data_IF_789465042615
#
_entry.id   IF_789465042615
#
_cell.length_a   1.000
_cell.length_b   1.000
_cell.length_c   1.000
_cell.angle_alpha   90.00
_cell.angle_beta   90.00
_cell.angle_gamma   90.00
#
_symmetry.space_group_name_H-M   'P 1'
#
loop_
_entity.id
_entity.type
_entity.pdbx_description
1 polymer ?
#
# COMPACT_ATOMS: atom_id res chain seq x y z
N UNK A 1 0.90 2.30 -3.60
CA UNK A 1 -0.87 2.28 -2.88
C UNK A 1 -1.03 4.12 -1.83
N UNK A 2 -2.21 4.60 -1.97
CA UNK A 2 -2.33 5.93 -0.68
C UNK A 2 -3.21 5.76 -0.48
N UNK A 3 -3.20 5.36 0.88
CA UNK A 3 -4.14 5.01 2.15
C UNK A 3 -5.18 6.87 1.86
N UNK A 4 -5.05 7.68 1.96
CA UNK A 4 -5.04 8.73 1.95
C UNK A 4 -6.27 9.44 0.59
N UNK A 5 -6.14 8.77 -0.61
CA UNK A 5 -7.15 8.41 -1.39
C UNK A 5 -8.40 7.82 -1.47
N UNK A 6 -8.32 6.92 -0.16
CA UNK A 6 -9.66 6.32 0.35
C UNK A 6 -10.39 6.03 0.87
N UNK A 7 -10.24 7.71 1.70
CA UNK A 7 -10.34 7.90 2.71
C UNK A 7 -11.08 9.74 2.79
N UNK A 8 -11.21 10.15 1.48
CA UNK A 8 -11.05 11.52 1.62
C UNK A 8 -11.97 12.24 2.35
N UNK A 9 -12.98 11.76 3.44
CA UNK A 9 -14.14 12.28 3.77
C UNK A 9 -14.12 11.93 5.19
N UNK A 10 -12.93 11.29 5.98
CA UNK A 10 -12.97 10.84 7.60
C UNK A 10 -11.86 12.10 8.25
N UNK A 11 -12.48 12.92 9.26
CA UNK A 11 -11.82 13.55 9.72
C UNK A 11 -10.77 13.40 10.78
N UNK A 12 -10.32 11.63 10.80
CA UNK A 12 -9.06 11.12 11.16
C UNK A 12 -8.06 11.28 10.09
N UNK A 13 -7.11 12.04 11.15
CA UNK A 13 -5.46 11.56 9.86
C UNK A 13 -5.26 10.49 10.05
N UNK A 14 -4.78 10.10 8.50
CA UNK A 14 -3.92 8.41 8.88
C UNK A 14 -2.74 8.94 9.13
N UNK A 15 -1.93 8.17 10.04
CA UNK A 15 0.12 7.95 10.06
C UNK A 15 -0.01 7.62 8.29
N UNK A 16 0.61 9.28 8.11
CA UNK A 16 1.00 9.15 6.48
C UNK A 16 2.43 8.49 6.26
N UNK A 17 2.54 8.31 5.01
CA UNK A 17 3.91 7.52 4.89
C UNK A 17 4.70 8.57 3.73
N UNK A 18 5.97 9.42 3.74
CA UNK A 18 6.65 9.97 2.53
C UNK A 18 7.16 9.16 1.53
N UNK A 19 6.70 7.66 1.48
CA UNK A 19 6.86 6.69 0.52
C UNK A 19 6.16 6.60 -0.80
N UNK A 20 5.85 6.32 -1.55
CA UNK A 20 5.36 6.21 -2.85
C UNK A 20 5.61 4.92 -3.34
N UNK A 21 4.87 4.20 -3.23
CA UNK A 21 4.87 3.03 -3.71
C UNK A 21 4.50 2.97 -5.02
N UNK A 22 4.88 2.34 -6.01
CA UNK A 22 4.80 2.28 -7.09
C UNK A 22 4.81 0.78 -7.59
N UNK A 23 3.46 -0.19 -7.76
CA UNK A 23 4.08 -1.25 -9.07
C UNK A 23 3.97 -1.12 -10.16
N UNK A 24 4.82 -2.06 -10.68
CA UNK A 24 5.90 -1.61 -11.96
C UNK A 24 5.74 -2.88 -12.70
N UNK A 25 4.70 -3.21 -13.42
CA UNK A 25 4.62 -4.55 -14.21
C UNK A 25 5.85 -4.38 -15.85
N UNK A 26 6.69 -3.60 -15.53
CA UNK A 26 6.98 -3.04 -16.82
C UNK A 26 7.96 -3.92 -17.67
N UNK A 27 8.60 -5.11 -16.74
CA UNK A 27 9.51 -5.55 -18.24
C UNK A 27 8.02 -6.99 -18.54
N UNK A 28 7.08 -7.01 -17.81
CA UNK A 28 5.95 -7.82 -18.61
C UNK A 28 5.66 -7.10 -19.95
N UNK A 29 5.28 -5.76 -19.47
CA UNK A 29 4.27 -4.98 -19.95
C UNK A 29 4.78 -4.08 -21.41
N UNK A 30 6.08 -3.71 -20.87
CA UNK A 30 6.87 -2.45 -21.57
C UNK A 30 8.15 -3.02 -22.60
N UNK A 31 8.73 -3.97 -22.14
CA UNK A 31 10.67 -4.36 -21.92
C UNK A 31 11.31 -3.20 -21.90
N UNK A 32 12.73 -3.84 -22.24
CA UNK A 32 13.94 -3.20 -22.01
C UNK A 32 14.06 -1.43 -22.09
N UNK A 33 13.12 -1.29 -23.29
CA UNK A 33 13.09 -0.22 -23.76
C UNK A 33 11.95 1.22 -22.71
N UNK A 34 11.43 0.77 -22.20
CA UNK A 34 10.17 1.59 -21.17
C UNK A 34 10.91 1.65 -19.86
N UNK A 35 11.83 0.26 -19.22
CA UNK A 35 12.37 0.46 -18.17
C UNK A 35 13.62 1.82 -18.23
N UNK A 36 14.06 1.47 -19.16
CA UNK A 36 15.52 2.63 -19.63
C UNK A 36 15.16 4.04 -19.49
N UNK A 37 13.38 4.52 -20.22
CA UNK A 37 12.97 5.34 -20.62
C UNK A 37 12.46 5.96 -19.25
N UNK A 38 12.01 5.35 -18.38
CA UNK A 38 11.68 5.21 -16.51
C UNK A 38 13.02 5.85 -16.04
N UNK A 39 13.81 5.22 -16.15
CA UNK A 39 15.07 5.38 -15.21
C UNK A 39 15.52 6.98 -15.50
N UNK A 40 15.75 7.56 -17.32
CA UNK A 40 15.90 8.60 -17.50
C UNK A 40 14.79 9.44 -17.14
N UNK A 41 13.65 9.09 -17.26
CA UNK A 41 13.07 10.02 -16.88
C UNK A 41 12.94 10.70 -15.04
N UNK A 42 12.93 9.63 -14.32
CA UNK A 42 13.82 9.52 -12.86
C UNK A 42 14.59 10.82 -12.76
N UNK A 43 15.26 10.41 -13.39
CA UNK A 43 16.73 11.26 -13.71
C UNK A 43 16.65 13.01 -14.25
N UNK A 44 16.06 12.93 -15.05
CA UNK A 44 15.15 14.28 -15.46
C UNK A 44 14.13 15.12 -14.48
N UNK A 45 13.63 14.19 -13.98
CA UNK A 45 12.86 14.92 -12.78
C UNK A 45 13.32 15.16 -11.47
N UNK A 46 15.21 14.92 -11.20
CA UNK A 46 15.75 14.93 -9.84
C UNK A 46 15.95 14.56 -8.96
N UNK A 47 15.32 12.63 -9.56
CA UNK A 47 15.51 11.61 -8.11
C UNK A 47 17.05 11.24 -8.40
N UNK A 48 17.51 10.24 -7.86
CA UNK A 48 19.12 9.88 -7.38
C UNK A 48 18.67 8.24 -6.91
N UNK A 49 18.87 7.45 -7.48
CA UNK A 49 19.04 6.18 -7.25
C UNK A 49 19.56 5.98 -6.04
N UNK A 50 18.65 5.21 -5.42
CA UNK A 50 19.40 4.12 -3.69
C UNK A 50 20.23 3.25 -4.04
N UNK A 51 21.91 3.66 -3.90
CA UNK A 51 22.61 2.70 -4.61
C UNK A 51 22.47 1.80 -3.43
N UNK A 52 22.23 1.17 -2.32
CA UNK A 52 21.82 0.05 -1.66
C UNK A 52 20.46 -0.88 -2.17
N UNK A 53 19.96 -0.08 -3.06
CA UNK A 53 18.25 -0.60 -3.60
C UNK A 53 17.93 0.13 -4.63
N UNK A 54 18.14 -0.36 -5.73
CA UNK A 54 17.75 -0.17 -6.78
C UNK A 54 16.40 0.26 -7.50
N UNK A 55 15.57 -0.41 -6.65
CA UNK A 55 14.33 -0.21 -6.66
C UNK A 55 13.23 0.97 -5.81
N UNK A 56 14.80 1.62 -5.32
CA UNK A 56 14.16 2.74 -4.59
C UNK A 56 14.67 4.49 -5.26
N UNK A 57 14.07 5.25 -4.92
CA UNK A 57 14.62 6.27 -5.27
C UNK A 57 14.37 7.57 -4.68
N UNK A 58 15.08 8.81 -4.66
CA UNK A 58 15.09 9.65 -3.68
C UNK A 58 15.24 10.57 -4.67
N UNK A 59 14.19 12.08 -4.32
CA UNK A 59 14.30 13.02 -3.87
C UNK A 59 14.34 13.76 -2.99
N UNK A 60 15.33 14.82 -2.58
CA UNK A 60 15.66 15.92 -1.51
C UNK A 60 15.62 17.22 -2.14
N UNK A 61 14.54 17.71 -1.51
CA UNK A 61 14.90 19.19 -1.37
C UNK A 61 15.66 20.19 -0.90
N UNK A 62 16.78 20.96 -1.42
CA UNK A 62 17.92 21.55 -1.50
C UNK A 62 17.66 23.15 -0.19
N UNK A 63 16.30 23.25 -0.47
CA UNK A 63 16.25 24.60 0.05
C UNK A 63 15.12 24.56 1.10
N UNK A 64 14.62 23.43 1.08
CA UNK A 64 14.32 23.43 2.70
C UNK A 64 12.29 23.16 2.60
N UNK A 65 12.25 21.74 2.19
CA UNK A 65 11.11 21.16 3.35
C UNK A 65 11.66 19.50 3.37
N UNK A 66 12.18 19.21 4.65
CA UNK A 66 12.19 17.83 4.99
C UNK A 66 11.73 17.17 4.63
N UNK A 67 11.26 16.03 3.32
CA UNK A 67 10.83 15.14 2.54
C UNK A 67 11.46 14.72 1.71
N UNK A 68 12.14 13.43 2.14
CA UNK A 68 12.67 12.75 1.33
C UNK A 68 11.68 11.85 1.06
N UNK A 69 11.24 11.98 -0.50
CA UNK A 69 10.62 11.47 -1.57
C UNK A 69 10.50 9.89 -1.87
N UNK A 70 10.29 8.72 -1.49
CA UNK A 70 10.62 7.65 -2.17
C UNK A 70 10.23 6.75 -2.99
N UNK A 71 10.68 6.87 -4.04
CA UNK A 71 10.13 6.42 -5.17
C UNK A 71 9.75 4.72 -5.09
N UNK A 72 9.34 3.48 -4.79
CA UNK A 72 9.35 2.14 -4.75
C UNK A 72 9.29 1.30 -6.18
N UNK A 73 9.64 1.13 -6.50
CA UNK A 73 8.95 0.03 -7.73
C UNK A 73 8.66 -1.27 -7.08
N UNK A 74 7.76 -1.81 -7.20
CA UNK A 74 7.69 -3.14 -6.74
C UNK A 74 6.83 -4.24 -7.52
N UNK A 75 7.38 -5.47 -7.76
CA UNK A 75 6.71 -6.81 -8.59
C UNK A 75 6.12 -7.75 -7.55
N UNK A 76 5.45 -8.83 -8.03
CA UNK A 76 4.84 -9.80 -7.81
C UNK A 76 4.72 -11.28 -9.00
N UNK A 77 6.36 -11.59 -8.73
CA UNK A 77 6.23 -12.58 -9.61
C UNK A 77 6.79 -14.00 -9.15
N UNK A 78 5.73 -14.74 -10.09
CA UNK A 78 5.56 -16.65 -8.96
C UNK A 78 6.99 -16.95 -9.39
N UNK A 79 8.02 -16.91 -10.55
CA UNK A 79 9.11 -17.27 -10.77
C UNK A 79 10.34 -16.60 -9.99
N UNK A 80 10.07 -15.48 -9.25
CA UNK A 80 11.11 -14.89 -8.59
C UNK A 80 11.01 -15.33 -7.12
N UNK A 81 12.36 -15.45 -6.16
CA UNK A 81 12.06 -15.52 -4.73
C UNK A 81 11.37 -14.18 -4.12
N UNK A 82 10.41 -14.21 -3.16
CA UNK A 82 9.79 -13.01 -2.51
C UNK A 82 11.25 -12.72 -1.60
N UNK A 83 11.08 -11.20 -1.90
CA UNK A 83 12.14 -10.68 -1.46
C UNK A 83 13.40 -10.18 -2.36
N UNK A 84 13.05 -11.00 -3.20
CA UNK A 84 14.50 -10.50 -4.39
C UNK A 84 14.18 -9.62 -4.92
N UNK A 85 15.59 -9.06 -5.83
CA UNK A 85 15.91 -7.74 -6.38
C UNK A 85 15.56 -8.43 -8.02
N UNK A 86 14.80 -7.47 -9.18
CA UNK A 86 14.58 -7.88 -9.96
C UNK A 86 15.10 -6.49 -10.94
N UNK A 87 16.36 -6.98 -11.45
CA UNK A 87 16.89 -6.21 -12.48
C UNK A 87 15.95 -5.92 -13.56
N UNK A 88 16.01 -4.47 -14.42
CA UNK A 88 15.76 -4.68 -15.27
C UNK A 88 17.06 -4.93 -16.73
N UNK A 89 16.38 -5.51 -17.76
CA UNK A 89 17.16 -5.20 -18.94
C UNK A 89 17.86 -4.06 -19.13
N UNK A 90 18.83 -3.65 -19.49
CA UNK A 90 18.93 -2.38 -20.30
C UNK A 90 19.04 -1.40 -19.20
N UNK A 91 18.88 -1.54 -18.30
CA UNK A 91 18.82 -0.36 -17.17
C UNK A 91 20.42 -0.32 -16.28
N UNK A 92 20.68 0.75 -15.72
CA UNK A 92 21.84 0.82 -14.84
C UNK A 92 21.60 0.91 -13.59
N UNK A 93 20.60 1.84 -13.05
CA UNK A 93 20.60 1.81 -11.37
C UNK A 93 18.34 1.04 -11.48
N UNK A 94 17.63 0.91 -12.23
CA UNK A 94 16.32 0.69 -11.87
C UNK A 94 16.20 -1.06 -11.83
N UNK A 95 15.75 -1.25 -10.74
CA UNK A 95 14.89 -2.81 -10.16
C UNK A 95 13.34 -2.26 -9.26
N UNK A 96 13.24 -3.07 -9.32
CA UNK A 96 12.01 -3.74 -8.92
C UNK A 96 12.55 -5.07 -7.77
N UNK A 97 11.31 -4.47 -6.24
CA UNK A 97 11.87 -5.39 -5.26
C UNK A 97 10.52 -6.57 -5.33
N UNK A 98 10.83 -7.96 -5.33
CA UNK A 98 9.95 -8.64 -5.41
C UNK A 98 8.57 -9.05 -4.52
N UNK A 99 7.82 -8.27 -4.01
CA UNK A 99 7.25 -8.69 -2.83
C UNK A 99 5.17 -9.20 -2.85
N UNK A 100 5.53 -10.05 -2.36
CA UNK A 100 3.87 -11.01 -2.42
C UNK A 100 3.01 -10.44 -2.30
N UNK A 101 1.71 -10.42 -2.12
CA UNK A 101 0.71 -9.97 -2.41
C UNK A 101 0.45 -8.41 -3.10
N UNK A 102 1.27 -7.81 -3.40
CA UNK A 102 1.66 -6.53 -4.18
C UNK A 102 0.77 -6.89 -5.72
N UNK A 103 0.73 -7.82 -6.64
CA UNK A 103 -0.27 -8.02 -7.58
C UNK A 103 -1.88 -8.06 -7.23
N UNK A 104 -2.04 -7.86 -5.92
CA UNK A 104 -3.28 -7.62 -5.67
C UNK A 104 -4.06 -5.58 -6.46
N UNK A 105 -2.71 -5.26 -5.85
CA UNK A 105 -2.87 -3.87 -6.11
C UNK A 105 -3.25 -3.09 -7.65
N UNK A 106 -2.71 -3.98 -8.53
CA UNK A 106 -3.17 -3.68 -10.15
C UNK A 106 -3.94 -4.25 -10.74
N UNK A 107 -5.02 -4.95 -9.86
CA UNK A 107 -6.45 -6.21 -10.07
C UNK A 107 -7.42 -5.01 -9.94
N UNK A 108 -7.03 -4.06 -8.63
CA UNK A 108 -8.32 -3.33 -8.36
C UNK A 108 -7.81 -1.80 -8.72
N UNK A 109 -7.79 -0.84 -9.91
CA UNK A 109 -7.66 0.21 -10.74
C UNK A 109 -8.68 1.15 -10.27
N UNK A 110 -8.20 2.41 -9.90
CA UNK A 110 -9.16 3.49 -9.76
C UNK A 110 -8.09 4.61 -10.46
N UNK A 111 -8.87 5.10 -11.45
CA UNK A 111 -7.78 6.28 -12.38
C UNK A 111 -8.19 7.57 -11.62
N UNK A 112 -6.96 8.51 -11.19
CA UNK A 112 -7.16 9.38 -10.32
C UNK A 112 -6.33 10.16 -11.61
N UNK A 113 -6.75 11.65 -11.54
CA UNK A 113 -6.34 13.10 -12.84
C UNK A 113 -5.63 13.82 -11.34
N UNK A 114 -4.12 13.82 -11.57
CA UNK A 114 -3.15 14.77 -11.06
C UNK A 114 -3.12 15.77 -11.70
N UNK A 115 -2.58 16.98 -11.47
CA UNK A 115 -2.28 18.37 -11.27
C UNK A 115 -1.12 18.98 -11.00
N UNK A 116 -0.41 19.36 -11.82
CA UNK A 116 0.76 20.04 -11.29
C UNK A 116 1.34 20.93 -11.83
N UNK A 117 2.37 22.40 -11.84
CA UNK A 117 2.82 22.79 -11.93
C UNK A 117 4.31 22.38 -12.38
N UNK A 118 4.73 21.88 -13.58
CA UNK A 118 6.16 21.58 -13.72
C UNK A 118 6.53 22.99 -14.99
N UNK A 119 7.69 23.13 -13.90
CA UNK A 119 8.94 24.25 -14.30
C UNK A 119 8.09 25.59 -14.96
N UNK A 120 6.51 25.96 -13.75
CA UNK A 120 5.60 26.59 -14.40
C UNK A 120 4.65 26.99 -15.84
N UNK A 121 4.78 25.75 -16.06
CA UNK A 121 3.42 24.88 -17.50
C UNK A 121 2.67 23.66 -16.54
N UNK A 122 1.29 24.54 -16.22
CA UNK A 122 0.45 23.28 -15.65
C UNK A 122 0.36 21.89 -16.61
N UNK A 123 0.59 21.11 -15.99
CA UNK A 123 0.20 19.30 -16.26
C UNK A 123 -0.56 18.62 -16.04
N UNK A 124 -1.21 18.13 -16.67
CA UNK A 124 -2.27 16.86 -15.84
C UNK A 124 -1.58 15.39 -16.82
N UNK A 125 -2.08 14.53 -15.31
CA UNK A 125 -1.95 13.04 -15.73
C UNK A 125 -3.30 12.38 -15.00
N UNK A 126 -3.20 11.52 -15.81
CA UNK A 126 -4.01 10.36 -15.39
C UNK A 126 -2.79 8.99 -14.83
N UNK A 127 -3.23 8.77 -13.46
CA UNK A 127 -2.92 8.03 -12.68
C UNK A 127 -3.23 6.63 -12.37
N UNK A 128 -3.02 5.44 -12.40
CA UNK A 128 -3.85 4.27 -12.33
C UNK A 128 -3.38 4.27 -10.63
N UNK A 129 -4.28 4.23 -9.80
CA UNK A 129 -4.20 4.20 -8.16
C UNK A 129 -4.98 2.62 -7.57
N UNK A 130 -4.62 1.97 -6.79
CA UNK A 130 -4.95 0.66 -6.44
C UNK A 130 -6.05 1.21 -5.45
N UNK A 131 -7.37 0.64 -5.69
CA UNK A 131 -8.86 0.24 -5.26
C UNK A 131 -8.59 0.14 -4.45
N UNK A 132 -9.64 0.22 -2.98
CA UNK A 132 -9.87 -0.53 -1.99
C UNK A 132 -9.77 -1.40 -1.37
N UNK A 133 -10.56 -3.04 -2.58
CA UNK A 133 -9.98 -4.24 -2.11
C UNK A 133 -8.59 -4.58 -2.46
N UNK A 134 -7.91 -3.92 -3.30
CA UNK A 134 -6.81 -4.75 -3.63
C UNK A 134 -5.58 -3.80 -2.94
N UNK A 135 -5.96 -3.00 -2.02
CA UNK A 135 -5.00 -2.03 -1.38
C UNK A 135 -5.44 -3.05 0.00
N UNK A 136 -6.60 -3.26 0.67
CA UNK A 136 -6.81 -4.50 1.75
C UNK A 136 -5.91 -5.86 1.37
N UNK A 137 -6.15 -6.21 0.60
CA UNK A 137 -5.42 -7.54 0.42
C UNK A 137 -4.21 -7.36 0.12
N UNK A 138 -3.50 -6.53 -0.05
CA UNK A 138 -2.10 -6.34 -0.30
C UNK A 138 -1.47 -6.02 0.81
N UNK A 139 -1.94 -5.37 1.43
CA UNK A 139 -2.07 -4.97 3.26
C UNK A 139 -2.24 -6.23 3.58
N UNK A 140 -3.13 -7.20 3.71
CA UNK A 140 -3.04 -8.55 4.51
C UNK A 140 -2.45 -9.15 4.10
N UNK A 141 -1.57 -9.71 2.96
CA UNK A 141 -0.55 -10.43 2.62
C UNK A 141 0.67 -9.61 2.86
N UNK A 142 1.58 -8.33 2.54
CA UNK A 142 2.41 -8.11 3.83
C UNK A 142 2.35 -8.16 4.90
N UNK A 143 0.91 -7.90 5.79
CA UNK A 143 0.72 -8.15 7.28
C UNK A 143 1.60 -9.91 7.41
N UNK A 144 0.54 -10.62 6.93
CA UNK A 144 1.13 -11.94 6.95
C UNK A 144 2.41 -12.45 6.69
N UNK A 145 3.16 -11.78 5.47
CA UNK A 145 4.54 -12.21 5.61
C UNK A 145 5.31 -11.50 5.93
N UNK A 146 5.77 -9.97 6.90
CA UNK A 146 6.44 -9.92 6.92
C UNK A 146 6.11 -8.79 8.67
N UNK A 147 5.21 -9.71 9.24
CA UNK A 147 5.19 -9.10 10.81
C UNK A 147 5.24 -7.67 11.16
N UNK A 148 5.29 -6.57 10.30
CA UNK A 148 5.36 -5.28 10.28
C UNK A 148 4.17 -4.15 10.86
N UNK A 149 4.17 -3.67 11.80
CA UNK A 149 3.25 -3.10 12.82
C UNK A 149 2.04 -2.17 11.76
N UNK A 150 3.06 -0.97 10.82
CA UNK A 150 2.30 -0.32 10.15
C UNK A 150 1.35 -1.49 9.23
N UNK A 151 1.20 -2.65 8.93
CA UNK A 151 0.32 -3.34 8.14
C UNK A 151 -0.92 -3.44 8.97
N UNK A 152 -0.70 -3.55 10.17
CA UNK A 152 -1.77 -4.01 10.91
C UNK A 152 -2.92 -2.42 11.38
N UNK A 153 -2.32 -1.62 11.18
CA UNK A 153 -2.47 -0.40 11.72
C UNK A 153 -3.32 0.22 10.20
N UNK A 154 -2.87 0.22 8.65
CA UNK A 154 -2.91 0.83 7.51
C UNK A 154 -4.68 -0.40 7.32
N UNK A 155 -4.66 -1.74 7.72
CA UNK A 155 -5.75 -2.63 7.55
C UNK A 155 -7.00 -1.87 8.11
N UNK A 156 -6.41 -1.83 9.27
CA UNK A 156 -7.72 -1.96 10.30
C UNK A 156 -8.35 -0.39 10.41
N UNK A 157 -7.35 0.90 10.26
CA UNK A 157 -7.95 1.91 9.40
C UNK A 157 -9.02 2.12 8.84
N UNK A 158 -8.16 1.73 7.46
CA UNK A 158 -9.00 1.73 6.41
C UNK A 158 -10.14 0.81 6.63
N UNK A 159 -10.11 0.06 7.35
CA UNK A 159 -11.42 -0.26 6.96
C UNK A 159 -12.94 -0.18 8.15
N UNK A 160 -12.03 1.05 9.30
CA UNK A 160 -12.84 2.01 9.70
C UNK A 160 -13.07 3.08 9.20
N UNK A 161 -12.70 3.62 8.21
CA UNK A 161 -12.53 4.79 7.83
C UNK A 161 -12.53 5.60 6.15
N UNK A 162 -12.97 3.79 5.59
CA UNK A 162 -12.84 4.26 3.69
C UNK A 162 -14.38 5.03 3.48
N UNK A 163 -13.59 5.18 2.25
CA UNK A 163 -15.27 5.84 1.42
C UNK A 163 -16.12 5.21 1.46
N UNK A 164 -16.42 3.62 1.24
CA UNK A 164 -17.12 2.79 0.39
C UNK A 164 -18.23 2.33 1.70
N UNK A 165 -17.79 2.24 2.87
CA UNK A 165 -18.88 2.46 3.97
C UNK A 165 -17.88 1.40 5.22
N UNK A 166 -18.99 0.27 5.21
CA UNK A 166 -18.18 -0.12 7.19
C UNK A 166 -17.39 -1.08 5.85
N UNK A 167 -16.90 -2.09 7.19
CA UNK A 167 -15.88 -3.01 7.09
C UNK A 167 -16.62 -4.11 6.34
N UNK A 168 -17.81 -4.30 6.37
CA UNK A 168 -18.84 -5.32 5.58
C UNK A 168 -18.84 -4.66 3.97
N UNK A 169 -19.00 -3.33 3.96
CA UNK A 169 -19.10 -3.07 2.39
C UNK A 169 -17.94 -3.55 2.21
N UNK A 170 -16.61 -2.50 2.67
CA UNK A 170 -15.04 -3.14 2.44
C UNK A 170 -15.31 -4.43 1.55
N UNK A 171 -15.67 -5.37 2.79
CA UNK A 171 -15.91 -7.01 2.06
C UNK A 171 -16.18 -7.25 1.13
N UNK A 172 -17.61 -6.85 0.79
CA UNK A 172 -18.66 -6.85 -0.09
C UNK A 172 -17.33 -6.98 -1.67
N UNK A 173 -16.49 -5.28 -1.49
CA UNK A 173 -15.48 -4.98 -2.30
C UNK A 173 -14.92 -5.79 -3.10
N UNK A 174 -14.25 -6.58 -1.72
CA UNK A 174 -13.05 -7.32 -2.11
C UNK A 174 -13.27 -8.98 -2.99
N UNK A 175 -14.90 -8.86 -2.25
CA UNK A 175 -16.04 -10.25 -3.32
C UNK A 175 -15.72 -9.62 -4.53
N UNK A 176 -16.33 -8.78 -5.15
CA UNK A 176 -16.82 -8.25 -6.19
C UNK A 176 -15.21 -8.15 -7.15
N UNK A 177 -14.60 -8.02 -6.56
CA UNK A 177 -13.15 -7.54 -7.57
C UNK A 177 -12.70 -9.04 -8.02
N UNK A 178 -12.38 -9.69 -6.10
CA UNK A 178 -11.65 -11.01 -6.46
C UNK A 178 -12.56 -12.33 -6.14
N UNK A 179 -13.45 -12.26 -5.94
CA UNK A 179 -14.19 -13.24 -5.77
C UNK A 179 -14.12 -13.88 -4.04
N UNK A 180 -14.53 -15.08 -3.80
CA UNK A 180 -14.66 -15.67 -2.52
C UNK A 180 -12.92 -16.34 -2.43
N UNK A 181 -12.48 -15.92 -1.01
CA UNK A 181 -10.89 -16.01 -0.77
C UNK A 181 -10.98 -17.91 -0.57
N UNK A 182 -9.93 -18.20 -1.95
CA UNK A 182 -9.18 -19.63 -1.54
C UNK A 182 -7.79 -19.30 -1.81
N UNK A 183 -7.21 -20.73 -0.94
CA UNK A 183 -5.65 -20.81 -1.33
C UNK A 183 -4.89 -19.86 -0.26
N UNK A 184 -3.78 -19.28 -0.71
CA UNK A 184 -3.51 -18.37 0.27
C UNK A 184 -4.30 -16.90 0.64
N UNK A 185 -4.83 -16.76 -0.22
CA UNK A 185 -5.77 -15.36 0.18
C UNK A 185 -6.66 -16.12 1.77
N UNK A 186 -7.18 -17.11 1.88
CA UNK A 186 -8.27 -17.66 2.52
C UNK A 186 -6.96 -17.86 4.13
N UNK A 187 -5.39 -18.27 3.29
CA UNK A 187 -4.87 -18.39 5.46
C UNK A 187 -4.21 -17.05 5.30
N UNK A 188 -4.54 -16.08 4.87
CA UNK A 188 -3.67 -14.52 4.76
C UNK A 188 -5.17 -14.10 5.89
N UNK A 189 -6.13 -14.04 5.32
CA UNK A 189 -7.05 -13.84 6.08
C UNK A 189 -7.38 -14.46 7.63
N UNK A 190 -7.33 -15.82 7.81
CA UNK A 190 -7.51 -16.47 8.98
C UNK A 190 -6.44 -15.92 9.75
N UNK A 191 -5.14 -15.84 9.15
CA UNK A 191 -4.15 -15.37 10.12
C UNK A 191 -4.80 -13.66 10.72
N UNK A 192 -5.02 -12.79 9.80
CA UNK A 192 -5.12 -11.25 10.18
C UNK A 192 -6.55 -11.41 11.29
N UNK A 193 -7.16 -12.59 11.12
CA UNK A 193 -8.35 -12.76 12.30
C UNK A 193 -7.90 -12.83 13.95
N UNK A 194 -6.67 -13.86 13.40
CA UNK A 194 -6.31 -14.22 14.55
C UNK A 194 -5.72 -13.24 15.56
N UNK A 195 -4.62 -12.89 14.74
CA UNK A 195 -3.82 -11.13 15.11
C UNK A 195 -5.08 -9.90 15.69
N UNK A 196 -6.41 -9.94 15.50
CA UNK A 196 -7.05 -9.16 15.91
C UNK A 196 -7.85 -9.82 17.06
N UNK A 197 -7.66 -10.93 17.24
CA UNK A 197 -8.41 -11.62 18.26
C UNK A 197 -9.28 -11.19 19.36
N UNK A 198 -8.12 -10.37 20.43
CA UNK A 198 -8.29 -9.46 21.57
C UNK A 198 -7.58 -8.93 21.74
N UNK A 199 -7.54 -7.86 22.53
CA UNK A 199 -7.27 -6.49 23.20
C UNK A 199 -5.43 -6.92 23.73
N UNK A 200 -4.53 -8.03 23.34
CA UNK A 200 -3.79 -8.43 23.71
C UNK A 200 -3.10 -8.80 22.46
N UNK A 201 -3.97 -9.20 21.24
CA UNK A 201 -3.46 -9.25 19.93
C UNK A 201 -2.86 -8.61 19.06
N UNK A 202 -0.88 -8.95 19.14
CA UNK A 202 -0.11 -7.50 18.05
C UNK A 202 -1.03 -6.69 17.55
N UNK A 203 -1.84 -7.50 16.50
CA UNK A 203 -2.08 -6.50 15.82
C UNK A 203 -3.32 -5.48 16.56
N UNK A 204 -3.88 -5.70 17.29
CA UNK A 204 -4.62 -4.56 18.39
C UNK A 204 -3.64 -3.57 18.86
N UNK A 205 -2.51 -4.51 19.46
CA UNK A 205 -1.67 -3.76 20.17
C UNK A 205 -1.17 -2.67 19.24
N UNK A 206 -0.38 -2.63 18.27
CA UNK A 206 0.05 -2.51 16.44
C UNK A 206 -0.96 -0.69 16.62
N UNK A 207 -2.29 -1.25 15.85
CA UNK A 207 -3.16 -0.42 15.87
C UNK A 207 -3.06 0.82 16.69
N UNK A 208 -3.69 0.26 18.02
CA UNK A 208 -4.23 1.32 18.97
C UNK A 208 -2.64 2.10 19.14
N UNK A 209 -1.32 1.38 19.51
CA UNK A 209 -0.16 2.32 19.58
C UNK A 209 0.24 3.50 18.65
N UNK A 210 -0.15 3.27 17.11
CA UNK A 210 0.05 4.00 15.77
C UNK A 210 -1.20 4.89 16.08
N UNK A 211 -2.24 4.75 16.24
CA UNK A 211 -3.37 6.04 16.33
C UNK A 211 -3.45 6.46 17.32
N UNK A 212 -3.32 6.08 18.13
CA UNK A 212 -3.05 7.03 19.55
C UNK A 212 -1.69 8.35 19.72
N UNK A 213 -0.70 7.44 18.76
CA UNK A 213 0.39 8.73 18.40
C UNK A 213 -0.27 10.06 17.84
N UNK A 214 -1.07 9.48 16.90
CA UNK A 214 -2.02 10.69 16.04
C UNK A 214 -3.36 11.27 16.60
N UNK A 215 -3.60 10.55 17.52
CA UNK A 215 -4.73 11.23 17.99
C UNK A 215 -4.70 11.33 19.52
N UNK A 216 -3.58 11.89 20.71
CA UNK A 216 -3.74 11.41 21.73
C UNK A 216 -4.81 11.52 22.66
N UNK A 217 -5.81 12.11 22.53
CA UNK A 217 -6.73 12.61 23.25
C UNK A 217 -8.06 11.40 23.15
N UNK A 218 -7.33 9.92 22.55
CA UNK A 218 -8.58 8.81 22.06
C UNK A 218 -8.24 8.14 23.51
N UNK A 219 -9.33 6.87 23.59
CA UNK A 219 -9.46 5.85 24.49
C UNK A 219 -8.87 4.85 23.70
N UNK A 220 -7.76 4.06 24.27
CA UNK A 220 -7.31 3.15 24.01
C UNK A 220 -7.73 1.94 24.21
N UNK A 221 -8.96 1.69 25.04
CA UNK A 221 -9.74 0.56 24.62
C UNK A 221 -10.76 0.87 23.73
N UNK A 222 -11.34 1.89 23.77
CA UNK A 222 -12.70 1.95 22.37
C UNK A 222 -11.34 2.18 21.08
N UNK A 223 -10.41 2.68 20.88
CA UNK A 223 -9.49 2.42 19.88
C UNK A 223 -9.50 1.04 19.12
N UNK A 224 -8.70 -0.06 20.51
CA UNK A 224 -8.94 -1.57 20.65
C UNK A 224 -9.76 -2.46 19.58
N UNK A 225 -11.53 -2.02 20.38
CA UNK A 225 -12.08 -2.59 20.43
C UNK A 225 -12.91 -2.08 18.73
N UNK A 226 -12.63 -0.94 18.25
CA UNK A 226 -12.96 -0.92 16.99
C UNK A 226 -12.65 -1.37 16.17
N UNK A 227 -11.04 -1.16 16.28
CA UNK A 227 -10.43 -2.15 15.31
C UNK A 227 -10.40 -3.57 14.95
N UNK A 228 -10.51 -4.41 16.60
CA UNK A 228 -10.96 -5.30 16.67
C UNK A 228 -12.79 -5.83 15.42
N UNK A 229 -13.63 -4.80 15.87
CA UNK A 229 -14.77 -5.62 15.42
C UNK A 229 -14.96 -4.96 13.91
N UNK A 230 -13.98 -3.98 13.52
CA UNK A 230 -13.82 -4.25 12.09
C UNK A 230 -13.04 -5.09 11.22
N UNK A 231 -12.15 -5.47 11.81
CA UNK A 231 -11.74 -6.04 11.24
C UNK A 231 -12.17 -8.52 11.58
N UNK A 232 -12.71 -8.17 12.59
CA UNK A 232 -13.93 -9.47 12.38
C UNK A 232 -14.88 -9.56 11.47
N UNK A 233 -15.29 -8.00 11.22
CA UNK A 233 -16.79 -8.02 10.72
C UNK A 233 -16.15 -8.44 9.41
N UNK A 234 -14.94 -8.00 8.46
CA UNK A 234 -14.49 -8.25 7.43
C UNK A 234 -14.13 -9.01 7.34
N UNK A 235 -13.29 -10.06 8.15
CA UNK A 235 -13.07 -11.42 8.09
C UNK A 235 -13.78 -12.30 8.17
N UNK A 236 -14.88 -12.72 8.79
CA UNK A 236 -16.24 -13.06 8.72
C UNK A 236 -16.76 -12.56 7.39
N UNK A 237 -17.01 -11.87 6.55
CA UNK A 237 -17.56 -11.47 6.11
C UNK A 237 -17.05 -12.13 4.33
N UNK A 238 -15.85 -12.57 4.45
CA UNK A 238 -14.90 -12.98 3.43
C UNK A 238 -14.91 -14.66 3.76
N UNK A 239 -14.46 -14.88 4.79
CA UNK A 239 -14.65 -16.31 5.20
C UNK A 239 -15.49 -17.38 4.81
N UNK A 240 -16.26 -16.70 5.05
CA UNK A 240 -17.53 -17.55 4.86
C UNK A 240 -18.09 -18.65 3.68
#
# INVERSE_FOLDING_TARGET
MVPALLRSNSPKRHAGTSDVDVQVNLEIAGGSVQAARLEQALLNAGFEPDDERVWRWELNDPVGVRATIKFELLADLDDEPNNATVEFTGCKHLGAANLRGTGYAVRDIVIQKIQANDHGTRREAEINITGLAGFLLAKVAAAHGRRKEKDWYDIAFVLLHNNHGDATAAAERVLEVFGPPVGEMRTQLLDLQANFADSSAQGSLAYVKQFIENHPDEDNQTVATDGQLAVAAFTKRLLR
#
